data_IF_348708422689
#
_entry.id   IF_348708422689
#
_cell.length_a   1.000
_cell.length_b   1.000
_cell.length_c   1.000
_cell.angle_alpha   90.00
_cell.angle_beta   90.00
_cell.angle_gamma   90.00
#
_symmetry.space_group_name_H-M   'P 1'
#
loop_
_entity.id
_entity.type
_entity.pdbx_description
1 polymer ?
#
# COMPACT_ATOMS: atom_id res chain seq x y z
N UNK A 1 19.26 14.41 -8.72
CA UNK A 1 18.15 14.07 -9.48
C UNK A 1 16.96 14.67 -8.97
N UNK A 2 15.59 15.04 -9.87
CA UNK A 2 15.27 15.88 -9.56
C UNK A 2 14.10 15.61 -8.33
N UNK A 3 13.85 16.85 -7.63
CA UNK A 3 12.89 16.45 -6.24
C UNK A 3 11.91 15.76 -6.10
N UNK A 4 11.12 16.05 -7.69
CA UNK A 4 9.99 15.40 -7.54
C UNK A 4 10.05 13.58 -7.48
N UNK A 5 11.40 13.46 -8.56
CA UNK A 5 11.31 11.61 -8.82
C UNK A 5 11.46 10.93 -7.70
N UNK A 6 12.57 11.91 -5.93
CA UNK A 6 12.86 11.50 -5.03
C UNK A 6 11.61 10.92 -3.96
N UNK A 7 10.44 11.98 -4.27
CA UNK A 7 9.58 12.11 -3.27
C UNK A 7 8.44 10.84 -3.92
N UNK A 8 8.83 10.25 -5.39
CA UNK A 8 7.26 8.93 -6.43
C UNK A 8 8.37 7.91 -5.48
N UNK A 9 10.07 7.88 -5.32
CA UNK A 9 10.78 6.94 -5.23
C UNK A 9 9.99 5.93 -3.48
N UNK A 10 9.86 7.96 -2.96
CA UNK A 10 9.46 7.21 -1.39
C UNK A 10 8.33 6.95 -1.24
N UNK A 11 7.45 7.09 -1.98
CA UNK A 11 5.90 6.34 -1.94
C UNK A 11 6.02 4.88 -2.18
N UNK A 12 7.08 4.99 -3.31
CA UNK A 12 6.77 3.31 -3.81
C UNK A 12 7.35 2.66 -2.83
N UNK A 13 8.54 2.48 -1.73
CA UNK A 13 9.31 1.82 -1.05
C UNK A 13 8.30 1.61 0.10
N UNK A 14 7.55 2.81 0.86
CA UNK A 14 6.14 2.78 1.68
C UNK A 14 5.22 1.63 1.22
N UNK A 15 5.06 1.67 -0.32
CA UNK A 15 4.01 1.10 -0.49
C UNK A 15 4.28 -0.62 -0.43
N UNK A 16 5.79 -0.81 -0.69
CA UNK A 16 6.57 -2.26 -0.85
C UNK A 16 6.49 -2.86 0.71
N UNK A 17 6.68 -1.69 1.73
CA UNK A 17 6.72 -1.87 3.81
C UNK A 17 5.64 -2.02 3.94
N UNK A 18 4.53 -1.32 3.69
CA UNK A 18 3.07 -1.92 3.49
C UNK A 18 2.64 -3.14 2.95
N UNK A 19 3.20 -3.40 2.02
CA UNK A 19 2.90 -5.27 1.40
C UNK A 19 3.36 -5.91 2.01
N UNK A 20 4.80 -5.91 2.87
CA UNK A 20 5.57 -7.21 3.18
C UNK A 20 4.87 -7.27 4.92
N UNK A 21 4.46 -5.99 5.44
CA UNK A 21 3.85 -6.22 6.72
C UNK A 21 2.39 -7.02 6.65
N UNK A 22 1.67 -6.67 5.46
CA UNK A 22 0.59 -7.27 4.93
C UNK A 22 0.42 -9.30 5.09
N UNK A 23 1.85 -9.13 4.63
CA UNK A 23 2.14 -10.53 4.21
C UNK A 23 2.65 -11.49 5.85
N UNK A 24 3.43 -10.86 6.42
CA UNK A 24 3.78 -11.16 8.20
C UNK A 24 2.83 -10.65 8.54
N UNK A 25 2.22 -10.10 8.46
CA UNK A 25 0.41 -10.43 9.61
C UNK A 25 -1.10 -10.71 9.50
N UNK A 26 -0.79 -12.00 7.92
CA UNK A 26 -1.58 -12.74 7.77
C UNK A 26 -3.00 -12.11 7.33
N UNK A 27 -2.53 -10.99 6.58
CA UNK A 27 -3.86 -9.95 6.19
C UNK A 27 -4.96 -10.70 5.67
N UNK A 28 -6.02 -10.68 5.61
CA UNK A 28 -6.91 -11.28 4.85
C UNK A 28 -7.92 -10.05 4.65
N UNK A 29 -7.91 -9.94 3.37
CA UNK A 29 -8.88 -9.11 2.64
C UNK A 29 -8.54 -8.24 1.20
N UNK A 30 -8.09 -6.80 1.35
CA UNK A 30 -8.26 -6.31 0.23
C UNK A 30 -7.35 -4.96 -0.09
N UNK A 31 -6.38 -4.40 -0.56
CA UNK A 31 -5.74 -3.11 -0.44
C UNK A 31 -6.64 -2.57 -2.23
N UNK A 32 -6.95 -1.27 -1.85
CA UNK A 32 -7.35 -0.31 -2.96
C UNK A 32 -6.25 0.92 -2.79
N UNK A 33 -5.47 0.50 -4.20
CA UNK A 33 -4.37 2.18 -4.57
C UNK A 33 -5.15 2.83 -5.53
N UNK A 34 -5.20 4.19 -5.18
CA UNK A 34 -5.53 4.71 -6.02
C UNK A 34 -4.72 6.01 -6.59
N UNK A 35 -4.48 6.17 -7.61
CA UNK A 35 -3.34 7.00 -8.76
C UNK A 35 -3.86 7.89 -9.13
N UNK A 36 -2.94 8.95 -9.27
CA UNK A 36 -3.47 10.29 -9.25
C UNK A 36 -2.16 11.35 -10.16
N UNK A 37 -2.31 11.46 -11.57
CA UNK A 37 -1.16 12.11 -12.09
C UNK A 37 -0.17 11.24 -11.91
N UNK A 38 0.23 9.80 -12.34
CA UNK A 38 1.49 9.21 -12.78
C UNK A 38 1.66 8.77 -11.20
N UNK A 39 1.24 9.25 -10.11
CA UNK A 39 1.92 9.20 -8.97
C UNK A 39 1.07 8.02 -7.89
N UNK A 40 1.18 7.17 -6.99
CA UNK A 40 0.64 6.98 -5.58
C UNK A 40 -0.10 8.15 -4.66
N UNK A 41 -1.28 8.13 -5.21
CA UNK A 41 -2.39 9.09 -4.08
C UNK A 41 -2.95 8.81 -2.93
N UNK A 42 -3.43 7.56 -2.78
CA UNK A 42 -4.11 6.95 -1.86
C UNK A 42 -3.62 5.62 -1.75
N UNK A 43 -3.74 4.88 -0.55
CA UNK A 43 -3.44 3.47 -0.34
C UNK A 43 -4.93 3.20 1.12
N UNK A 44 -5.89 2.59 0.35
CA UNK A 44 -6.91 2.13 1.58
C UNK A 44 -6.82 0.55 1.89
N UNK A 45 -6.86 -0.28 2.93
CA UNK A 45 -7.24 -1.20 3.68
C UNK A 45 -8.15 -1.89 4.04
N UNK A 46 -8.89 -2.56 3.17
CA UNK A 46 -10.18 -3.56 3.66
C UNK A 46 -9.79 -4.38 4.44
N UNK A 47 -9.78 -4.57 5.24
CA UNK A 47 -9.89 -5.99 6.56
C UNK A 47 -10.86 -7.05 6.32
N UNK A 48 -11.13 -8.25 5.91
CA UNK A 48 -11.65 -9.42 6.23
C UNK A 48 -12.08 -9.95 7.68
N UNK A 49 -12.78 -10.12 8.40
CA UNK A 49 -12.86 -10.76 9.65
C UNK A 49 -13.74 -12.50 9.57
N UNK A 50 -12.64 -13.26 9.60
CA UNK A 50 -12.68 -14.24 9.45
C UNK A 50 -13.45 -14.68 10.59
N UNK A 51 -14.68 -15.39 10.41
CA UNK A 51 -15.40 -15.57 12.03
C UNK A 51 -15.10 -16.89 12.08
N UNK A 52 -14.37 -17.35 13.21
CA UNK A 52 -14.40 -18.66 13.70
C UNK A 52 -15.93 -19.68 13.93
N UNK A 53 -15.88 -20.42 12.98
CA UNK A 53 -17.03 -21.88 13.13
C UNK A 53 -16.65 -22.46 14.20
#
# INVERSE_FOLDING_TARGET
MGKKKEKHLKKLDKLKEVMHSMVDEEFTGHVKINFTQGGIGRIEKFEEILKEE
#
